data_IF_131854957990
#
_entry.id   IF_131854957990
#
_cell.length_a   1.000
_cell.length_b   1.000
_cell.length_c   1.000
_cell.angle_alpha   90.00
_cell.angle_beta   90.00
_cell.angle_gamma   90.00
#
_symmetry.space_group_name_H-M   'P 1'
#
loop_
_entity.id
_entity.type
_entity.pdbx_description
1 polymer ?
#
# COMPACT_ATOMS: atom_id res chain seq x y z
N UNK A 1 -4.18 24.69 0.05
CA UNK A 1 -5.10 23.02 -0.29
C UNK A 1 -4.23 22.78 -1.21
N UNK A 2 -3.36 21.89 -1.23
CA UNK A 2 -2.76 21.20 -2.07
C UNK A 2 -3.01 19.74 -1.96
N UNK A 3 -3.63 18.66 -2.73
CA UNK A 3 -3.50 17.44 -2.66
C UNK A 3 -2.58 16.42 -3.31
N UNK A 4 -1.73 15.76 -2.83
CA UNK A 4 -1.04 14.72 -3.41
C UNK A 4 -1.28 12.96 -3.34
N UNK A 5 -1.74 12.98 -4.20
CA UNK A 5 -2.13 11.61 -4.78
C UNK A 5 -0.99 10.67 -5.32
N UNK A 6 -0.42 9.45 -4.33
CA UNK A 6 0.78 9.09 -4.41
C UNK A 6 -0.10 6.88 -4.88
N UNK A 7 -0.03 7.23 -6.42
CA UNK A 7 0.14 5.68 -6.33
C UNK A 7 1.27 4.76 -6.23
N UNK A 8 1.60 3.52 -5.30
CA UNK A 8 2.89 3.39 -5.01
C UNK A 8 2.61 1.74 -5.33
N UNK A 9 3.89 1.47 -6.14
CA UNK A 9 4.09 0.27 -7.22
C UNK A 9 5.89 0.00 -6.23
N UNK A 10 6.35 -1.75 -6.61
CA UNK A 10 7.27 -2.06 -6.55
C UNK A 10 8.26 -1.17 -6.96
N UNK A 11 9.81 -0.39 -6.52
CA UNK A 11 10.69 0.27 -7.08
C UNK A 11 10.02 1.47 -7.50
N UNK A 12 9.08 2.03 -7.51
CA UNK A 12 8.68 3.84 -8.49
C UNK A 12 7.07 3.91 -7.36
N UNK A 13 6.74 5.08 -7.54
CA UNK A 13 5.48 5.45 -7.41
C UNK A 13 5.15 6.66 -8.71
N UNK A 14 4.11 6.72 -8.66
CA UNK A 14 3.39 7.85 -9.25
C UNK A 14 2.62 9.02 -8.93
N UNK A 15 3.07 10.19 -8.93
CA UNK A 15 2.45 11.00 -8.25
C UNK A 15 1.72 11.76 -8.94
N UNK A 16 0.55 12.79 -8.36
CA UNK A 16 -0.06 13.47 -8.94
C UNK A 16 -0.78 14.44 -8.04
N UNK A 17 -0.99 16.14 -8.51
CA UNK A 17 -0.64 17.20 -7.48
C UNK A 17 -1.87 18.17 -7.84
N UNK A 18 -2.81 18.05 -7.19
CA UNK A 18 -4.08 19.09 -7.66
C UNK A 18 -4.69 19.83 -6.28
N UNK A 19 -5.48 20.87 -6.82
CA UNK A 19 -5.62 21.99 -6.21
C UNK A 19 -7.34 21.62 -5.75
N UNK A 20 -8.12 22.95 -4.83
CA UNK A 20 -9.61 22.37 -5.17
C UNK A 20 -10.14 23.08 -6.50
N UNK A 21 -11.21 22.25 -7.05
CA UNK A 21 -11.60 22.69 -8.28
C UNK A 21 -11.10 21.80 -8.97
N UNK A 22 -10.47 20.27 -8.86
CA UNK A 22 -9.73 20.17 -9.42
C UNK A 22 -8.18 21.03 -10.54
N UNK A 23 -8.02 21.73 -10.18
CA UNK A 23 -6.88 22.51 -10.58
C UNK A 23 -5.44 21.93 -10.64
N UNK A 24 -5.01 21.25 -11.54
CA UNK A 24 -3.64 20.35 -12.25
C UNK A 24 -2.43 21.27 -11.69
N UNK A 25 -1.72 21.14 -10.49
CA UNK A 25 -0.51 21.40 -10.24
C UNK A 25 0.73 21.05 -10.89
N UNK A 26 0.44 19.56 -11.10
CA UNK A 26 1.41 18.89 -11.59
C UNK A 26 0.84 17.61 -12.20
N UNK A 27 0.75 17.44 -12.98
CA UNK A 27 0.58 16.01 -13.66
C UNK A 27 1.18 14.98 -13.42
N UNK A 28 0.50 13.52 -13.73
CA UNK A 28 0.66 12.44 -12.84
C UNK A 28 2.45 12.02 -13.38
N UNK A 29 3.71 12.05 -12.52
CA UNK A 29 4.69 11.48 -12.87
C UNK A 29 5.26 10.53 -12.28
N UNK A 30 6.26 10.21 -12.60
CA UNK A 30 6.82 8.42 -11.97
C UNK A 30 7.97 8.87 -10.93
N UNK A 31 8.45 8.93 -9.66
CA UNK A 31 9.20 9.36 -9.06
C UNK A 31 10.19 7.43 -8.40
N UNK A 32 11.31 7.39 -8.55
CA UNK A 32 11.71 6.30 -8.33
C UNK A 32 12.30 6.26 -6.96
N UNK A 33 12.31 5.12 -6.28
CA UNK A 33 12.13 5.00 -4.66
C UNK A 33 13.90 4.73 -4.29
N UNK A 34 14.83 5.47 -4.75
CA UNK A 34 15.55 6.34 -4.32
C UNK A 34 15.50 7.27 -3.28
N UNK A 35 16.57 7.91 -2.84
CA UNK A 35 16.97 8.30 -1.24
C UNK A 35 16.92 9.93 -2.09
N UNK A 36 17.74 9.64 -3.22
CA UNK A 36 17.73 11.15 -3.72
C UNK A 36 16.14 11.76 -4.36
N UNK A 37 15.79 10.62 -5.26
CA UNK A 37 13.98 10.91 -5.50
C UNK A 37 13.56 11.22 -4.38
N UNK A 38 13.41 10.41 -3.52
CA UNK A 38 12.38 10.84 -2.44
C UNK A 38 12.59 12.46 -1.90
N UNK A 39 13.54 12.74 -1.93
CA UNK A 39 14.19 13.82 -1.06
C UNK A 39 13.54 15.29 -2.02
N UNK A 40 13.80 14.76 -3.15
CA UNK A 40 13.46 15.71 -4.19
C UNK A 40 12.18 15.85 -4.15
N UNK A 41 11.41 14.68 -3.80
CA UNK A 41 9.49 15.32 -3.91
C UNK A 41 9.53 15.53 -2.87
N UNK A 42 10.20 15.41 -1.43
CA UNK A 42 9.38 16.08 -0.19
C UNK A 42 10.08 17.96 -0.21
N UNK A 43 11.23 17.83 -1.01
CA UNK A 43 11.33 19.31 -0.97
C UNK A 43 10.35 19.66 -1.74
N UNK A 44 9.81 18.96 -3.02
CA UNK A 44 8.91 20.13 -3.97
C UNK A 44 7.48 19.99 -3.60
N UNK A 45 7.16 18.93 -2.89
CA UNK A 45 5.96 19.24 -1.72
C UNK A 45 5.75 20.37 -0.61
N UNK A 46 7.29 20.53 0.04
CA UNK A 46 7.19 21.44 1.04
C UNK A 46 7.19 22.89 0.39
N UNK A 47 7.99 22.78 -1.05
CA UNK A 47 7.61 24.37 -1.39
C UNK A 47 5.93 24.55 -1.92
N UNK A 48 5.53 23.63 -1.63
CA UNK A 48 3.57 24.39 -2.25
C UNK A 48 3.52 25.47 -1.45
N UNK A 49 3.09 26.62 -1.79
CA UNK A 49 2.02 27.23 -1.15
C UNK A 49 0.70 26.75 -0.34
N UNK A 50 0.51 26.77 0.89
CA UNK A 50 -0.65 26.38 1.29
C UNK A 50 -0.56 25.08 2.19
N UNK A 51 -1.47 24.48 3.33
CA UNK A 51 -1.61 23.60 3.86
C UNK A 51 -1.26 22.89 2.55
N UNK A 52 -0.59 21.35 2.72
CA UNK A 52 -0.72 20.47 1.81
C UNK A 52 -0.91 18.83 2.73
N UNK A 53 -1.80 17.86 1.91
CA UNK A 53 -1.59 16.33 2.56
C UNK A 53 -1.23 15.69 1.35
N UNK A 54 -0.91 14.49 1.66
CA UNK A 54 -0.38 13.29 1.22
C UNK A 54 -1.09 12.20 1.54
N UNK A 55 -1.42 11.71 0.36
CA UNK A 55 -2.65 10.51 0.07
C UNK A 55 -2.16 9.38 -0.94
N UNK A 56 -1.73 8.13 0.14
CA UNK A 56 -1.60 7.21 -0.63
C UNK A 56 -2.38 5.99 -0.17
N UNK A 57 -2.23 4.24 -0.96
CA UNK A 57 -3.30 3.31 -0.73
C UNK A 57 -2.46 2.42 -0.04
N UNK A 58 -2.69 1.94 1.03
CA UNK A 58 -2.29 0.80 1.67
C UNK A 58 -2.00 -0.73 1.02
N UNK A 59 -1.66 -0.64 -0.28
CA UNK A 59 -1.57 -1.66 -1.06
C UNK A 59 -0.48 -2.34 -0.98
N UNK A 60 -0.21 -4.10 -0.35
CA UNK A 60 0.98 -4.52 0.22
C UNK A 60 2.02 -3.81 1.16
N UNK A 61 3.16 -3.78 1.12
CA UNK A 61 3.83 -3.38 1.66
C UNK A 61 4.96 -2.09 1.37
N UNK A 62 4.82 -1.96 -0.17
CA UNK A 62 5.62 -1.02 -0.59
C UNK A 62 5.47 0.46 0.10
N UNK A 63 3.81 0.71 -0.02
CA UNK A 63 4.25 2.18 0.65
C UNK A 63 4.98 2.66 2.18
N UNK A 64 5.22 1.51 2.99
CA UNK A 64 4.97 1.98 4.63
C UNK A 64 7.13 2.95 4.48
N UNK A 65 7.72 2.61 3.59
CA UNK A 65 9.12 2.98 3.61
C UNK A 65 8.70 4.40 3.07
N UNK A 66 8.20 4.69 2.08
CA UNK A 66 7.62 6.21 1.54
C UNK A 66 6.83 6.95 2.71
N UNK A 67 5.79 6.32 3.14
CA UNK A 67 5.27 7.19 4.00
C UNK A 67 6.02 7.40 4.98
N UNK A 68 6.60 6.55 5.72
CA UNK A 68 7.87 6.81 6.87
C UNK A 68 8.62 7.98 6.73
N UNK A 69 9.12 8.05 5.51
CA UNK A 69 9.85 8.67 5.20
C UNK A 69 9.57 10.37 4.90
N UNK A 70 8.82 10.24 3.85
CA UNK A 70 7.47 11.83 4.08
C UNK A 70 7.42 12.18 5.35
N UNK A 71 6.59 11.06 6.51
CA UNK A 71 5.99 11.37 7.54
C UNK A 71 7.38 12.04 8.71
N UNK A 72 8.59 11.51 8.57
CA UNK A 72 10.16 12.56 9.33
C UNK A 72 10.30 13.29 8.39
N UNK A 73 9.76 13.77 7.37
CA UNK A 73 10.30 15.20 7.00
C UNK A 73 9.30 16.10 7.21
N UNK A 74 8.10 15.76 8.24
CA UNK A 74 7.24 16.53 8.59
C UNK A 74 6.20 16.70 7.84
N UNK A 75 5.96 16.43 6.64
CA UNK A 75 4.71 16.35 5.85
C UNK A 75 3.18 14.97 6.76
N UNK A 76 2.51 15.93 6.09
CA UNK A 76 1.49 15.09 6.32
C UNK A 76 0.92 14.10 5.27
N UNK A 77 1.33 12.68 5.37
CA UNK A 77 0.67 11.55 5.07
C UNK A 77 -0.51 11.28 5.99
N UNK A 78 -1.57 10.49 4.64
CA UNK A 78 -2.74 9.44 5.14
C UNK A 78 -2.50 8.11 4.18
N UNK A 79 -2.69 7.28 4.82
CA UNK A 79 -2.57 5.82 4.36
C UNK A 79 -3.93 5.25 4.51
N UNK A 80 -4.46 5.24 3.46
CA UNK A 80 -5.91 4.66 2.90
C UNK A 80 -6.45 3.61 2.69
N UNK A 81 -7.31 2.59 3.43
CA UNK A 81 -7.94 1.39 3.25
C UNK A 81 -8.34 1.57 1.46
N UNK A 82 -7.62 0.51 0.44
CA UNK A 82 -7.51 0.34 -0.89
C UNK A 82 -9.76 0.05 -1.28
N UNK A 83 -9.97 -0.31 -0.25
CA UNK A 83 -11.60 -0.47 -0.01
C UNK A 83 -12.16 1.20 -0.67
N UNK A 84 -11.87 2.20 0.15
CA UNK A 84 -12.44 3.30 0.17
C UNK A 84 -12.14 4.21 -1.19
N UNK A 85 -10.74 3.38 -1.65
CA UNK A 85 -10.67 4.23 -3.06
C UNK A 85 -11.22 3.43 -3.96
N UNK A 86 -11.75 2.09 -3.70
CA UNK A 86 -12.79 1.50 -5.04
C UNK A 86 -13.19 2.27 -4.89
N UNK A 87 -14.48 2.36 -3.75
CA UNK A 87 -15.84 3.00 -3.91
C UNK A 87 -15.67 4.44 -3.79
N UNK A 88 -15.17 5.10 -4.06
CA UNK A 88 -14.83 6.32 -4.46
C UNK A 88 -14.78 6.93 -6.33
N UNK A 89 -14.47 5.57 -6.54
CA UNK A 89 -14.46 5.58 -8.26
C UNK A 89 -15.58 4.93 -8.95
N UNK A 90 -16.70 4.44 -8.43
CA UNK A 90 -17.22 3.71 -8.22
C UNK A 90 -18.62 3.75 -9.13
N UNK A 91 -18.51 4.31 -10.08
CA UNK A 91 -19.29 4.41 -11.59
C UNK A 91 -19.00 4.17 -12.88
N UNK A 92 -17.77 3.53 -13.13
CA UNK A 92 -17.14 3.97 -14.35
C UNK A 92 -16.31 2.41 -14.72
N UNK A 93 -18.05 1.83 -15.35
CA UNK A 93 -17.91 0.52 -16.53
C UNK A 93 -16.55 0.25 -16.98
N UNK A 94 -15.13 -0.16 -16.74
CA UNK A 94 -13.98 -0.67 -18.18
C UNK A 94 -13.91 0.90 -18.33
N UNK A 95 -12.70 1.09 -17.51
CA UNK A 95 -11.30 1.84 -18.16
C UNK A 95 -10.18 1.15 -17.85
N UNK A 96 -9.50 1.39 -18.25
CA UNK A 96 -8.16 0.69 -18.25
C UNK A 96 -7.71 1.13 -17.22
N UNK A 97 -7.42 0.69 -15.97
CA UNK A 97 -6.42 1.04 -15.17
C UNK A 97 -4.95 1.53 -15.27
N UNK A 98 -4.49 2.42 -14.89
CA UNK A 98 -3.39 3.01 -14.97
C UNK A 98 -3.03 4.11 -14.16
N UNK A 99 -1.45 3.60 -13.20
CA UNK A 99 -1.10 4.40 -12.12
C UNK A 99 -1.20 5.87 -12.83
N UNK A 100 -1.52 6.64 -13.36
CA UNK A 100 -1.73 7.76 -13.77
C UNK A 100 -2.86 8.45 -13.26
N UNK A 101 -3.87 7.68 -12.98
CA UNK A 101 -5.42 7.58 -13.34
C UNK A 101 -5.83 7.34 -11.75
N UNK A 102 -4.52 6.46 -10.82
CA UNK A 102 -4.77 6.18 -9.61
C UNK A 102 -4.35 7.15 -8.83
N UNK A 103 -3.10 7.87 -8.99
CA UNK A 103 -2.70 8.94 -8.20
C UNK A 103 -3.22 10.26 -8.40
N UNK A 104 -4.32 10.53 -9.65
CA UNK A 104 -5.22 11.49 -9.53
C UNK A 104 -6.39 11.20 -9.24
N UNK A 105 -6.63 9.84 -8.96
CA UNK A 105 -7.71 9.66 -8.12
C UNK A 105 -7.44 9.61 -6.65
N UNK A 106 -6.21 9.68 -5.80
CA UNK A 106 -6.38 9.59 -4.83
C UNK A 106 -5.85 11.55 -4.11
N UNK A 107 -5.38 11.96 -5.12
CA UNK A 107 -5.56 13.41 -4.92
C UNK A 107 -6.75 13.89 -4.97
N UNK A 108 -7.97 13.63 -5.86
CA UNK A 108 -9.24 13.83 -5.45
C UNK A 108 -9.72 12.72 -4.70
N UNK A 109 -9.79 12.07 -3.88
CA UNK A 109 -10.04 11.94 -3.01
C UNK A 109 -9.49 12.33 -1.56
N UNK A 110 -8.12 13.09 -1.77
CA UNK A 110 -7.91 13.57 -1.00
C UNK A 110 -8.43 15.00 -0.20
N UNK A 111 -8.78 15.90 -1.69
CA UNK A 111 -9.73 16.91 -1.54
C UNK A 111 -11.05 17.07 -1.43
N UNK A 112 -11.94 15.55 -1.23
CA UNK A 112 -12.96 15.40 -0.98
C UNK A 112 -13.15 15.08 0.50
N UNK A 113 -12.32 14.20 0.75
CA UNK A 113 -12.44 13.67 2.31
C UNK A 113 -11.38 14.41 3.01
N UNK A 114 -10.55 16.00 3.29
CA UNK A 114 -10.18 16.41 3.79
C UNK A 114 -9.67 16.60 5.26
N UNK A 115 -11.14 16.99 5.57
CA UNK A 115 -10.67 17.12 7.11
C UNK A 115 -11.29 15.61 7.62
N UNK A 116 -11.70 14.43 6.97
CA UNK A 116 -11.84 13.33 7.59
C UNK A 116 -10.37 12.39 7.67
N UNK A 117 -9.20 12.75 6.94
CA UNK A 117 -7.73 12.19 6.56
C UNK A 117 -7.80 11.92 8.09
N UNK A 118 -7.08 10.77 7.90
CA UNK A 118 -6.15 10.50 9.57
C UNK A 118 -4.52 10.63 9.20
N UNK A 119 -3.77 11.22 10.02
CA UNK A 119 -2.21 11.16 9.90
C UNK A 119 -1.82 9.78 10.07
N UNK A 120 -0.85 9.13 8.60
CA UNK A 120 -0.07 8.20 9.20
C UNK A 120 1.08 8.40 10.52
N UNK A 121 0.90 7.61 11.25
CA UNK A 121 1.82 7.10 11.81
C UNK A 121 2.52 5.90 12.37
N UNK A 122 4.05 6.61 11.82
CA UNK A 122 4.72 4.63 11.92
C UNK A 122 4.49 3.79 12.78
N UNK A 123 4.00 2.87 12.75
CA UNK A 123 4.14 1.65 13.70
C UNK A 123 5.42 0.88 14.37
N UNK A 124 5.63 0.66 15.38
CA UNK A 124 7.06 0.97 16.35
C UNK A 124 7.57 -0.80 16.00
N UNK A 125 8.68 -0.65 16.25
CA UNK A 125 9.75 -1.88 15.33
C UNK A 125 9.40 -3.09 16.09
N UNK A 126 9.03 -3.45 16.87
CA UNK A 126 8.71 -4.34 17.82
C UNK A 126 7.50 -5.27 17.39
N UNK A 127 6.59 -4.21 16.87
CA UNK A 127 5.21 -4.67 16.49
C UNK A 127 4.88 -5.20 15.15
N UNK A 128 6.27 -4.36 14.26
CA UNK A 128 6.28 -5.01 13.18
C UNK A 128 6.78 -5.99 12.97
N UNK A 129 8.13 -6.28 13.44
CA UNK A 129 8.38 -7.57 13.79
C UNK A 129 7.44 -8.36 14.33
N UNK A 130 7.22 -8.12 14.64
CA UNK A 130 5.97 -9.21 15.72
C UNK A 130 4.62 -9.81 14.62
N UNK A 131 4.38 -8.71 13.69
CA UNK A 131 3.61 -9.04 12.35
C UNK A 131 4.03 -9.81 11.85
N UNK A 132 5.46 -9.83 11.27
CA UNK A 132 5.75 -10.47 10.12
C UNK A 132 6.48 -11.72 10.66
N UNK A 133 6.32 -11.44 11.71
CA UNK A 133 6.93 -12.80 12.56
C UNK A 133 5.50 -13.92 12.41
N UNK A 134 4.46 -13.21 12.87
CA UNK A 134 3.56 -14.04 13.15
C UNK A 134 2.66 -14.28 11.44
N UNK A 135 2.73 -13.79 10.55
CA UNK A 135 2.68 -13.96 9.18
C UNK A 135 3.38 -15.04 8.56
N UNK A 136 4.69 -15.38 8.76
CA UNK A 136 5.44 -16.01 8.09
C UNK A 136 5.39 -17.74 9.08
N UNK A 137 5.29 -17.59 10.26
CA UNK A 137 4.71 -18.49 11.30
C UNK A 137 3.48 -19.25 10.16
N UNK A 138 1.98 -18.20 10.31
CA UNK A 138 0.87 -18.97 9.59
C UNK A 138 1.02 -19.28 8.37
N UNK A 139 1.82 -18.79 7.28
CA UNK A 139 2.55 -18.99 6.29
C UNK A 139 3.24 -20.57 5.50
N UNK A 140 4.22 -20.92 6.97
CA UNK A 140 4.91 -21.60 7.32
C UNK A 140 3.92 -23.01 7.99
N UNK A 141 3.09 -22.88 8.66
CA UNK A 141 2.16 -23.70 8.64
C UNK A 141 0.80 -24.35 7.54
N UNK A 142 0.87 -23.33 6.91
CA UNK A 142 0.04 -23.88 5.44
C UNK A 142 0.95 -24.76 4.92
N UNK A 143 2.38 -24.42 4.53
CA UNK A 143 2.86 -24.50 3.85
C UNK A 143 2.91 -26.74 4.65
N UNK A 144 3.43 -26.85 5.81
CA UNK A 144 3.51 -27.64 6.57
C UNK A 144 2.42 -28.68 6.31
N UNK A 145 1.23 -28.44 6.39
CA UNK A 145 -0.24 -29.22 6.29
C UNK A 145 -0.34 -29.07 4.75
N UNK A 146 -0.15 -28.72 4.05
CA UNK A 146 0.10 -28.83 2.90
C UNK A 146 0.99 -30.14 2.14
N UNK A 147 2.32 -30.37 2.37
CA UNK A 147 3.25 -31.41 2.47
C UNK A 147 2.19 -32.23 3.51
N UNK A 148 2.06 -32.27 4.12
CA UNK A 148 1.38 -33.52 5.26
C UNK A 148 0.14 -33.99 4.45
N UNK A 149 -0.27 -33.39 4.30
CA UNK A 149 -1.73 -33.91 3.16
C UNK A 149 -1.41 -34.52 1.58
N UNK A 150 -0.22 -34.38 1.17
CA UNK A 150 0.19 -34.36 -0.05
C UNK A 150 1.08 -35.95 0.36
N UNK A 151 1.75 -36.01 1.58
CA UNK A 151 2.32 -37.63 1.83
C UNK A 151 1.24 -38.15 2.11
N UNK A 152 0.33 -38.09 2.92
CA UNK A 152 -1.20 -38.69 3.10
C UNK A 152 -1.29 -39.40 2.04
N UNK A 153 -1.75 -38.93 0.92
CA UNK A 153 -2.29 -38.94 -0.13
C UNK A 153 -1.36 -39.87 -1.03
N UNK A 154 -0.38 -39.99 -0.86
CA UNK A 154 0.64 -41.00 -1.39
C UNK A 154 0.74 -41.89 -1.24
N UNK A 155 0.95 -41.95 0.11
CA UNK A 155 0.98 -42.98 1.48
C UNK A 155 -0.71 -44.00 1.55
N UNK A 156 -1.40 -43.34 0.66
CA UNK A 156 -2.45 -43.97 0.82
C UNK A 156 -2.78 -44.74 -0.66
N UNK A 157 -2.07 -44.07 -1.77
CA UNK A 157 -2.09 -44.87 -3.33
C UNK A 157 -0.98 -46.13 -3.21
N UNK A 158 0.31 -46.01 -1.94
CA UNK A 158 1.36 -46.85 -2.28
C UNK A 158 1.00 -47.80 -1.26
N UNK A 159 0.59 -47.50 -0.17
CA UNK A 159 -0.11 -48.77 1.26
C UNK A 159 -1.22 -48.33 2.06
N UNK A 160 -2.34 -48.65 1.40
CA UNK A 160 -3.21 -48.19 2.30
C UNK A 160 -3.33 -49.12 3.16
N UNK A 161 -4.10 -47.90 3.89
CA UNK A 161 -3.76 -48.03 5.93
C UNK A 161 -2.83 -48.13 6.49
N UNK A 162 -1.78 -47.52 5.87
CA UNK A 162 -0.59 -46.77 6.60
C UNK A 162 -0.69 -46.42 7.79
N UNK A 163 -1.91 -44.97 7.80
CA UNK A 163 -2.58 -44.01 8.35
C UNK A 163 -2.67 -44.38 9.23
N UNK A 164 -3.38 -46.00 9.47
CA UNK A 164 -3.65 -45.85 11.16
C UNK A 164 -2.82 -46.76 11.92
N UNK A 165 -1.25 -47.15 11.36
CA UNK A 165 -0.53 -47.22 12.74
C UNK A 165 0.39 -46.22 13.07
N UNK A 166 0.29 -45.06 11.91
CA UNK A 166 0.78 -43.53 12.49
C UNK A 166 0.12 -42.86 13.51
N UNK A 167 -1.79 -42.82 13.59
CA UNK A 167 -2.20 -41.69 14.24
C UNK A 167 -2.70 -42.20 15.59
N UNK A 168 -2.12 -43.66 16.29
CA UNK A 168 -2.94 -43.93 17.58
C UNK A 168 -1.75 -43.58 18.26
#
# INVERSE_FOLDING_TARGET
MNAVGIDVSKGKSTIAILRPQGIVVASPYNVPHTYSCLNELATAIKKLKGETRVVMEATGNYYEPIAGFLHEQGIFVSVVNPMLISDFGGNTLRKPKTDNKDAVKLALYTLTYWLDLKQYEPVEDLRKSLKLLNRQYVQTDKVRTMLSNNLISQLDLTFPGINKLFLS
#
